data_IF_656741459123
#
_entry.id   IF_656741459123
#
_cell.length_a   1.000
_cell.length_b   1.000
_cell.length_c   1.000
_cell.angle_alpha   90.00
_cell.angle_beta   90.00
_cell.angle_gamma   90.00
#
_symmetry.space_group_name_H-M   'P 1'
#
loop_
_entity.id
_entity.type
_entity.pdbx_description
1 polymer ?
#
# COMPACT_ATOMS: atom_id res chain seq x y z
N UNK A 1 5.87 -7.91 -16.74
CA UNK A 1 5.81 -7.62 -14.94
C UNK A 1 5.23 -6.65 -14.61
N UNK A 2 5.16 -5.22 -15.39
CA UNK A 2 3.70 -4.22 -14.96
C UNK A 2 2.29 -4.61 -15.04
N UNK A 3 1.78 -5.82 -15.84
CA UNK A 3 0.70 -6.00 -15.89
C UNK A 3 0.07 -7.13 -14.45
N UNK A 4 0.92 -7.25 -13.99
CA UNK A 4 1.01 -8.25 -12.53
C UNK A 4 1.04 -7.64 -11.34
N UNK A 5 1.50 -6.62 -11.45
CA UNK A 5 1.53 -5.94 -10.56
C UNK A 5 0.40 -4.55 -10.69
N UNK A 6 0.00 -4.27 -11.41
CA UNK A 6 -2.07 -3.46 -11.59
C UNK A 6 -2.61 -4.88 -10.85
N UNK A 7 -2.47 -5.93 -11.88
CA UNK A 7 -3.43 -7.00 -11.36
C UNK A 7 -3.47 -7.11 -9.95
N UNK A 8 -2.87 -7.00 -9.17
CA UNK A 8 -2.20 -7.31 -8.19
C UNK A 8 -2.68 -6.27 -6.88
N UNK A 9 -2.67 -5.03 -7.38
CA UNK A 9 -3.32 -3.88 -7.14
C UNK A 9 -4.66 -4.04 -6.86
N UNK A 10 -4.87 -4.02 -8.10
CA UNK A 10 -6.25 -3.77 -8.21
C UNK A 10 -7.05 -4.89 -7.15
N UNK A 11 -6.86 -6.46 -7.12
CA UNK A 11 -7.02 -7.49 -6.18
C UNK A 11 -7.07 -6.87 -4.88
N UNK A 12 -6.22 -5.91 -4.34
CA UNK A 12 -5.93 -5.61 -2.72
C UNK A 12 -6.61 -4.76 -2.69
N UNK A 13 -6.94 -4.07 -3.54
CA UNK A 13 -7.70 -2.51 -3.40
C UNK A 13 -9.49 -3.19 -3.54
N UNK A 14 -9.45 -4.31 -4.40
CA UNK A 14 -10.99 -5.11 -4.46
C UNK A 14 -11.24 -5.65 -2.85
N UNK A 15 -10.20 -6.47 -2.18
CA UNK A 15 -10.27 -7.27 -1.09
C UNK A 15 -10.49 -6.08 -0.14
N UNK A 16 -10.01 -5.07 0.03
CA UNK A 16 -9.64 -3.97 0.82
C UNK A 16 -11.38 -2.73 1.16
N UNK A 17 -12.21 -2.96 0.12
CA UNK A 17 -13.41 -2.51 -0.79
C UNK A 17 -14.25 -3.29 0.22
N UNK A 18 -14.00 -4.47 0.22
CA UNK A 18 -14.96 -5.23 0.84
C UNK A 18 -14.77 -5.79 2.10
N UNK A 19 -13.48 -5.75 1.91
CA UNK A 19 -13.15 -5.95 4.46
C UNK A 19 -13.77 -4.78 4.87
N UNK A 20 -13.58 -3.54 4.41
CA UNK A 20 -13.74 -1.97 5.31
C UNK A 20 -14.87 -2.35 5.42
N UNK A 21 -15.92 -2.23 4.91
CA UNK A 21 -17.23 -2.49 5.19
C UNK A 21 -17.72 -3.33 6.88
N UNK A 22 -17.22 -4.30 6.37
CA UNK A 22 -17.93 -5.40 8.03
C UNK A 22 -17.14 -4.66 8.90
N UNK A 23 -15.41 -4.37 9.01
CA UNK A 23 -15.08 -3.73 10.01
C UNK A 23 -15.33 -2.21 10.24
N UNK A 24 -15.90 -1.71 9.58
CA UNK A 24 -17.06 -0.75 10.44
C UNK A 24 -18.31 -1.32 11.15
N UNK A 25 -19.42 -1.75 10.06
CA UNK A 25 -20.58 -2.31 10.65
C UNK A 25 -20.31 -2.83 12.02
N UNK A 26 -19.31 -3.80 12.27
CA UNK A 26 -18.87 -4.49 13.59
C UNK A 26 -18.82 -3.34 14.85
N UNK A 27 -18.03 -2.13 14.24
CA UNK A 27 -17.23 -1.15 15.59
C UNK A 27 -18.36 -0.06 15.87
N UNK A 28 -19.52 0.14 14.74
CA UNK A 28 -20.55 1.06 14.55
C UNK A 28 -21.62 0.15 15.77
N UNK A 29 -21.87 -1.39 15.27
CA UNK A 29 -22.61 -2.21 16.13
C UNK A 29 -22.23 -1.60 17.65
N UNK A 30 -20.78 -2.09 18.00
CA UNK A 30 -20.15 -1.92 19.48
C UNK A 30 -20.46 -0.52 20.13
N UNK A 31 -20.34 -0.31 19.29
CA UNK A 31 -20.46 1.78 19.58
C UNK A 31 -22.23 1.78 20.51
N UNK A 32 -23.15 1.36 19.07
CA UNK A 32 -24.42 1.67 19.18
C UNK A 32 -24.91 0.76 21.08
N UNK A 33 -24.02 -0.57 21.21
CA UNK A 33 -24.61 -1.29 22.09
C UNK A 33 -23.95 -0.82 23.52
N UNK A 34 -22.93 -0.17 23.45
CA UNK A 34 -22.76 0.66 24.42
C UNK A 34 -22.77 1.85 24.86
N UNK A 35 -24.25 2.28 24.16
CA UNK A 35 -25.34 3.31 24.65
C UNK A 35 -24.24 4.88 24.85
N UNK A 36 -24.63 5.63 25.40
CA UNK A 36 -24.47 6.96 25.61
C UNK A 36 -23.30 7.06 27.03
N UNK A 37 -23.29 6.05 27.36
CA UNK A 37 -22.06 6.27 28.76
C UNK A 37 -21.64 4.53 28.32
N UNK A 38 -20.55 4.61 27.60
CA UNK A 38 -19.41 3.48 27.61
C UNK A 38 -18.62 3.26 28.87
N UNK A 39 -18.57 2.13 28.90
CA UNK A 39 -18.00 1.71 30.01
C UNK A 39 -16.35 1.77 30.26
N UNK A 40 -15.60 2.04 31.29
CA UNK A 40 -13.92 2.12 31.03
C UNK A 40 -13.33 0.88 29.97
N UNK A 41 -13.67 0.00 30.36
CA UNK A 41 -13.24 -0.67 28.97
C UNK A 41 -14.19 -1.03 27.10
N UNK A 42 -14.84 -0.25 27.28
CA UNK A 42 -15.47 0.42 25.89
C UNK A 42 -14.69 1.83 25.61
N UNK A 43 -14.51 2.41 26.11
CA UNK A 43 -13.39 3.74 25.95
C UNK A 43 -12.05 2.78 25.32
N UNK A 44 -11.51 2.34 26.13
CA UNK A 44 -10.48 1.67 25.95
C UNK A 44 -10.05 0.91 24.35
N UNK A 45 -11.03 0.68 24.25
CA UNK A 45 -11.34 -0.10 22.77
C UNK A 45 -11.34 0.50 21.66
N UNK A 46 -12.16 1.80 21.81
CA UNK A 46 -12.87 2.83 21.14
C UNK A 46 -11.67 3.48 20.71
N UNK A 47 -10.76 3.98 21.51
CA UNK A 47 -9.49 4.45 21.82
C UNK A 47 -8.56 3.61 21.13
N UNK A 48 -8.11 2.42 21.57
CA UNK A 48 -7.86 1.68 20.56
C UNK A 48 -7.73 1.38 18.66
N UNK A 49 -9.41 1.54 18.83
CA UNK A 49 -9.94 1.38 17.14
C UNK A 49 -9.27 2.73 16.38
N UNK A 50 -9.45 3.32 16.90
CA UNK A 50 -8.65 5.24 16.25
C UNK A 50 -7.13 4.61 15.54
N UNK A 51 -7.02 4.39 17.28
CA UNK A 51 -4.71 4.31 17.41
C UNK A 51 -4.18 3.49 16.03
N UNK A 52 -5.32 2.17 15.66
CA UNK A 52 -5.21 1.67 14.92
C UNK A 52 -5.39 1.84 13.42
N UNK A 53 -6.34 2.61 13.29
CA UNK A 53 -6.41 3.54 11.71
C UNK A 53 -5.00 4.52 11.45
N UNK A 54 -4.45 4.93 12.66
CA UNK A 54 -3.36 6.05 12.56
C UNK A 54 -2.28 4.92 12.33
N UNK A 55 -2.29 4.15 13.20
CA UNK A 55 -0.25 3.02 12.55
C UNK A 55 -0.50 2.71 11.51
N UNK A 56 -1.91 2.17 10.73
CA UNK A 56 -1.94 1.49 9.49
C UNK A 56 -1.35 2.76 8.48
N UNK A 57 -2.08 3.51 9.03
CA UNK A 57 -1.90 4.64 7.53
C UNK A 57 -0.27 5.08 7.64
N UNK A 58 0.14 5.72 9.14
CA UNK A 58 1.99 5.62 9.32
C UNK A 58 2.47 4.55 8.21
N UNK A 59 2.28 3.31 8.94
CA UNK A 59 3.25 2.52 8.28
C UNK A 59 2.85 2.24 6.61
N UNK A 60 2.07 2.77 6.11
CA UNK A 60 1.51 2.76 4.96
C UNK A 60 2.53 4.13 4.24
N UNK A 61 2.47 5.41 4.59
CA UNK A 61 3.44 6.40 4.48
C UNK A 61 4.44 6.16 4.57
N UNK A 62 5.65 5.61 5.57
CA UNK A 62 6.75 5.05 6.27
C UNK A 62 7.00 3.87 4.99
N UNK A 63 6.30 3.23 4.74
CA UNK A 63 6.31 1.55 3.24
C UNK A 63 6.83 2.45 1.96
N UNK A 64 5.92 3.85 1.88
CA UNK A 64 5.86 4.66 0.46
C UNK A 64 7.41 5.26 0.29
N UNK A 65 7.36 5.99 1.66
CA UNK A 65 8.65 6.55 1.33
C UNK A 65 9.96 5.78 1.26
N UNK A 66 9.71 4.51 1.87
CA UNK A 66 10.93 3.66 1.89
C UNK A 66 11.24 3.29 0.22
N UNK A 67 10.29 3.13 -0.32
CA UNK A 67 9.91 2.49 -1.70
C UNK A 67 10.56 3.74 -3.08
N UNK A 68 10.13 5.09 -2.55
CA UNK A 68 9.93 6.05 -3.03
C UNK A 68 12.34 6.66 -2.94
N UNK A 69 12.64 6.30 -1.80
CA UNK A 69 14.03 6.53 -1.98
C UNK A 69 14.66 5.43 -2.80
N UNK A 70 14.16 4.53 -2.41
CA UNK A 70 14.69 3.14 -3.56
C UNK A 70 14.58 3.26 -5.24
N UNK A 71 13.33 3.88 -5.47
CA UNK A 71 12.68 4.22 -6.57
C UNK A 71 13.89 5.20 -6.97
N UNK A 72 14.41 6.38 -6.64
CA UNK A 72 15.27 7.20 -6.12
C UNK A 72 16.71 7.46 -6.79
N UNK A 73 17.22 5.88 -6.19
CA UNK A 73 18.32 5.32 -6.26
C UNK A 73 18.58 4.44 -7.75
N UNK A 74 17.62 3.82 -7.80
CA UNK A 74 17.57 3.18 -9.21
C UNK A 74 17.41 4.03 -10.28
N UNK A 75 16.32 4.97 -10.14
CA UNK A 75 16.64 6.11 -11.47
C UNK A 75 18.03 6.89 -11.21
N UNK A 76 18.78 7.01 -10.32
CA UNK A 76 20.11 7.67 -10.71
C UNK A 76 21.15 6.87 -10.86
N UNK A 77 21.09 5.51 -10.91
CA UNK A 77 21.81 4.63 -11.15
C UNK A 77 21.74 4.14 -12.85
N UNK A 78 20.24 4.39 -13.36
CA UNK A 78 19.79 4.46 -14.54
C UNK A 78 20.32 5.64 -15.41
N UNK A 79 20.47 6.56 -14.22
CA UNK A 79 20.32 7.53 -15.25
C UNK A 79 21.98 7.58 -15.77
N UNK A 80 23.00 7.39 -14.65
CA UNK A 80 24.74 7.67 -14.90
C UNK A 80 24.36 5.76 -15.96
N UNK A 81 23.62 5.32 -15.91
CA UNK A 81 24.29 4.38 -17.21
C UNK A 81 23.84 4.60 -18.60
N UNK A 82 22.43 5.01 -18.75
CA UNK A 82 22.17 5.80 -19.98
C UNK A 82 23.15 7.17 -20.51
N UNK A 83 24.03 7.69 -19.51
CA UNK A 83 24.50 8.94 -20.10
C UNK A 83 25.88 8.13 -20.06
N UNK A 84 26.61 6.96 -19.57
CA UNK A 84 27.61 6.29 -20.12
C UNK A 84 27.54 5.40 -21.40
N UNK A 85 26.25 5.03 -21.91
CA UNK A 85 25.85 4.46 -22.96
C UNK A 85 25.95 5.31 -23.77
N UNK A 86 25.16 6.76 -23.94
CA UNK A 86 25.46 8.40 -24.70
C UNK A 86 26.80 8.57 -24.82
N UNK A 87 27.67 8.44 -23.90
CA UNK A 87 28.26 9.28 -23.95
C UNK A 87 29.78 8.18 -24.89
N UNK A 88 29.59 6.83 -24.87
CA UNK A 88 30.34 5.84 -25.58
C UNK A 88 29.95 5.99 -26.34
N UNK A 89 29.16 6.79 -27.46
CA UNK A 89 28.80 6.72 -29.27
C UNK A 89 27.39 5.59 -29.17
N UNK A 90 26.18 5.86 -27.81
CA UNK A 90 25.20 4.74 -28.31
C UNK A 90 24.21 6.52 -28.97
N UNK A 91 24.65 7.74 -28.82
CA UNK A 91 23.42 8.71 -29.84
C UNK A 91 24.05 8.12 -31.03
N UNK A 92 24.79 7.24 -31.63
CA UNK A 92 25.12 6.65 -33.18
C UNK A 92 23.91 5.95 -33.28
N UNK A 93 23.57 4.77 -32.19
CA UNK A 93 22.94 4.18 -33.17
C UNK A 93 20.76 4.78 -33.03
N UNK A 94 20.14 4.05 -34.31
CA UNK A 94 19.37 4.40 -34.58
C UNK A 94 18.19 4.16 -33.61
N UNK A 95 17.12 5.59 -32.99
CA UNK A 95 16.08 5.49 -32.18
C UNK A 95 17.03 5.59 -30.81
N UNK A 96 18.26 5.72 -30.65
CA UNK A 96 18.63 5.90 -29.00
C UNK A 96 18.05 6.89 -28.18
N UNK A 97 17.42 7.77 -28.48
CA UNK A 97 16.61 9.01 -27.89
C UNK A 97 15.33 8.18 -27.73
N UNK A 98 14.19 7.70 -27.98
CA UNK A 98 13.42 6.69 -28.52
C UNK A 98 13.37 5.54 -27.53
N UNK A 99 14.49 4.76 -27.38
CA UNK A 99 14.81 3.66 -26.51
C UNK A 99 14.96 4.60 -24.87
N UNK A 100 15.61 5.79 -25.05
CA UNK A 100 16.03 5.92 -22.96
C UNK A 100 14.57 6.52 -23.10
N UNK A 101 13.86 7.42 -23.90
CA UNK A 101 12.63 8.24 -23.76
C UNK A 101 11.55 6.37 -23.10
N UNK A 102 11.45 5.67 -24.13
CA UNK A 102 10.97 4.09 -23.06
C UNK A 102 11.14 3.68 -22.47
N UNK A 103 12.92 3.45 -21.97
CA UNK A 103 13.42 3.35 -20.69
C UNK A 103 13.05 4.35 -19.67
N UNK A 104 13.08 5.42 -19.33
CA UNK A 104 11.88 6.68 -18.61
C UNK A 104 10.36 5.90 -18.26
N UNK A 105 10.39 5.89 -19.47
CA UNK A 105 8.44 6.03 -18.86
C UNK A 105 8.10 4.61 -18.28
N UNK A 106 8.73 3.49 -18.61
CA UNK A 106 8.37 2.17 -17.79
C UNK A 106 9.26 2.43 -16.77
N UNK A 107 10.42 2.85 -16.14
CA UNK A 107 10.45 3.41 -14.83
C UNK A 107 9.58 3.57 -14.33
N UNK A 108 9.45 5.03 -14.31
CA UNK A 108 8.63 5.73 -14.12
C UNK A 108 6.90 4.64 -13.11
N UNK A 109 6.78 3.94 -14.33
CA UNK A 109 5.45 3.50 -14.30
C UNK A 109 5.57 2.27 -13.23
N UNK A 110 6.86 1.51 -13.18
CA UNK A 110 7.15 0.62 -12.26
C UNK A 110 7.44 1.32 -10.83
N UNK A 111 8.11 2.70 -10.44
CA UNK A 111 8.12 2.86 -9.50
C UNK A 111 6.75 3.77 -9.07
N UNK A 112 6.22 4.16 -9.70
CA UNK A 112 4.69 4.52 -9.23
C UNK A 112 4.04 3.16 -8.87
N UNK A 113 3.19 2.04 -9.40
CA UNK A 113 2.86 0.63 -9.40
C UNK A 113 3.51 0.16 -7.83
N UNK A 114 5.39 0.34 -7.56
CA UNK A 114 5.38 -0.58 -6.31
C UNK A 114 5.27 0.27 -5.04
N UNK A 115 5.05 1.80 -5.71
CA UNK A 115 4.91 2.29 -4.58
C UNK A 115 3.76 2.60 -3.50
N UNK A 116 2.41 2.48 -4.70
CA UNK A 116 1.16 2.34 -4.73
C UNK A 116 0.55 1.00 -3.87
N UNK A 117 1.76 -0.02 -4.87
CA UNK A 117 1.57 -1.63 -3.74
C UNK A 117 2.27 -1.54 -2.45
N UNK A 118 3.10 -0.50 -2.11
CA UNK A 118 3.81 -0.45 -0.99
C UNK A 118 2.72 0.05 0.22
N UNK A 119 2.34 1.44 -0.29
CA UNK A 119 1.32 2.51 0.06
C UNK A 119 -0.20 1.33 0.66
N UNK A 120 -0.49 0.15 -0.40
CA UNK A 120 -1.84 -0.25 0.36
C UNK A 120 -2.15 -1.23 0.82
N UNK A 121 -0.61 -1.86 1.04
CA UNK A 121 -0.02 -3.53 1.73
C UNK A 121 -0.28 -3.35 3.66
N UNK A 122 0.14 -2.50 4.22
CA UNK A 122 -0.58 -2.32 5.32
C UNK A 122 -1.88 -1.88 6.15
N UNK A 123 -2.41 -0.95 5.25
CA UNK A 123 -4.06 -0.88 5.76
C UNK A 123 -4.85 -2.03 5.19
N UNK A 124 -4.53 -2.89 3.80
CA UNK A 124 -5.24 -4.04 3.31
C UNK A 124 -4.54 -4.77 4.45
N UNK A 125 -3.57 -4.99 4.59
CA UNK A 125 -3.29 -6.24 5.89
C UNK A 125 -3.95 -5.85 7.12
N UNK A 126 -4.02 -4.71 7.62
CA UNK A 126 -5.09 -4.67 8.83
C UNK A 126 -6.32 -4.91 8.75
N UNK A 127 -7.12 -4.45 7.82
CA UNK A 127 -8.56 -4.09 7.37
C UNK A 127 -9.07 -6.01 6.92
N UNK A 128 -8.32 -7.01 6.48
CA UNK A 128 -8.18 -8.05 6.00
C UNK A 128 -8.30 -9.06 7.80
N UNK A 129 -7.18 -8.59 8.25
CA UNK A 129 -7.08 -9.56 9.26
C UNK A 129 -7.90 -9.12 10.16
N UNK A 130 -8.90 -8.20 10.56
CA UNK A 130 -9.87 -7.50 11.28
C UNK A 130 -11.17 -8.21 10.59
N UNK A 131 -11.32 -8.11 9.56
CA UNK A 131 -12.88 -8.79 8.57
C UNK A 131 -12.50 -10.24 8.84
N UNK A 132 -11.39 -10.88 9.16
CA UNK A 132 -11.18 -12.55 9.16
C UNK A 132 -11.58 -12.67 11.12
N UNK A 133 -10.86 -12.27 11.82
CA UNK A 133 -11.22 -12.14 12.92
C UNK A 133 -12.93 -12.04 13.48
N UNK A 134 -13.49 -10.88 12.80
CA UNK A 134 -14.92 -10.58 12.90
C UNK A 134 -16.22 -11.59 12.44
N UNK A 135 -15.01 -12.62 11.22
CA UNK A 135 -16.17 -13.41 10.71
C UNK A 135 -15.37 -14.88 10.73
N UNK A 136 -14.67 -14.95 11.72
CA UNK A 136 -14.06 -16.37 11.89
C UNK A 136 -14.86 -16.68 13.35
N UNK A 137 -14.89 -18.07 13.76
CA UNK A 137 -15.47 -18.94 14.58
C UNK A 137 -15.13 -18.18 16.49
N UNK A 138 -15.37 -17.75 17.04
CA UNK A 138 -15.78 -17.44 18.36
C UNK A 138 -14.89 -18.34 19.15
N UNK A 139 -13.58 -18.16 19.41
CA UNK A 139 -12.64 -19.00 20.65
C UNK A 139 -13.01 -18.68 21.60
N UNK A 140 -14.11 -19.79 22.24
CA UNK A 140 -14.47 -20.06 23.46
C UNK A 140 -12.99 -19.79 24.25
N UNK A 141 -13.03 -18.43 25.44
CA UNK A 141 -11.82 -18.78 26.29
C UNK A 141 -12.49 -19.30 27.90
N UNK A 142 -12.87 -20.46 27.72
CA UNK A 142 -12.26 -21.05 28.98
C UNK A 142 -11.55 -20.41 29.73
#
# INVERSE_FOLDING_TARGET
>A
MTAGKCAKLARKSGELMQAAPQVVAVRVGRMLTAGPQPSARDRREFQRMGAEKVEAFAQSWQAMAVQALAAQQQWALWCTQAWWQMALGGWMQPGAWEQLARGAQQRLREAGLDTALSGIQPVHRRATANARRLTGPRRSRR
#
